data_IF_691887402210
#
_entry.id   IF_691887402210
#
_cell.length_a   1.000
_cell.length_b   1.000
_cell.length_c   1.000
_cell.angle_alpha   90.00
_cell.angle_beta   90.00
_cell.angle_gamma   90.00
#
_symmetry.space_group_name_H-M   'P 1'
#
loop_
_entity.id
_entity.type
_entity.pdbx_description
1 polymer ?
#
# COMPACT_ATOMS: atom_id res chain seq x y z
N UNK A 1 43.73 -19.52 -3.48
CA UNK A 1 44.20 -19.91 -4.60
C UNK A 1 43.23 -19.55 -5.38
N UNK A 2 43.68 -18.19 -6.25
CA UNK A 2 42.24 -18.49 -7.28
C UNK A 2 42.11 -19.32 -8.67
N UNK A 3 40.72 -19.55 -8.93
CA UNK A 3 40.53 -20.04 -10.19
C UNK A 3 39.53 -19.79 -11.18
N UNK A 4 40.07 -18.32 -11.82
CA UNK A 4 39.27 -18.00 -12.77
C UNK A 4 39.27 -19.29 -14.30
N UNK A 5 38.13 -19.13 -14.21
CA UNK A 5 37.15 -19.94 -15.95
C UNK A 5 36.61 -18.79 -16.70
N UNK A 6 37.14 -18.40 -17.75
CA UNK A 6 36.52 -17.47 -18.70
C UNK A 6 35.72 -18.58 -19.60
N UNK A 7 34.39 -17.75 -20.52
CA UNK A 7 34.51 -17.79 -22.03
C UNK A 7 33.08 -17.66 -22.53
N UNK A 8 32.90 -16.12 -22.73
CA UNK A 8 32.64 -16.10 -23.83
C UNK A 8 31.68 -16.88 -24.85
N UNK A 9 31.01 -16.64 -25.65
CA UNK A 9 30.00 -15.02 -26.44
C UNK A 9 29.20 -15.78 -27.48
N UNK A 10 28.14 -15.09 -27.44
CA UNK A 10 26.98 -14.56 -28.70
C UNK A 10 26.79 -13.63 -28.69
N UNK A 11 27.29 -12.88 -30.01
CA UNK A 11 26.71 -11.75 -30.15
C UNK A 11 24.60 -11.34 -30.77
N UNK A 12 24.12 -10.88 -30.44
CA UNK A 12 22.47 -10.97 -31.67
C UNK A 12 22.86 -9.86 -32.09
N UNK A 13 22.81 -8.83 -32.82
CA UNK A 13 23.01 -7.91 -32.85
C UNK A 13 21.44 -7.57 -33.98
N UNK A 14 20.75 -6.62 -33.74
CA UNK A 14 19.77 -6.94 -34.93
C UNK A 14 18.63 -5.41 -34.58
N UNK A 15 19.10 -3.95 -34.94
CA UNK A 15 18.78 -2.94 -35.46
C UNK A 15 17.14 -3.08 -35.91
N UNK A 16 16.15 -2.38 -35.20
CA UNK A 16 14.94 -2.04 -35.57
C UNK A 16 15.04 -0.52 -35.45
N UNK A 17 15.11 0.31 -35.88
CA UNK A 17 14.84 1.53 -36.06
C UNK A 17 13.63 1.93 -36.35
N UNK A 18 13.22 3.50 -34.94
CA UNK A 18 12.08 4.12 -35.63
C UNK A 18 12.76 5.24 -35.25
N UNK A 19 12.63 6.26 -36.77
CA UNK A 19 13.04 7.41 -36.37
C UNK A 19 12.70 8.38 -36.03
N UNK A 20 13.24 9.03 -35.00
CA UNK A 20 13.12 10.68 -34.38
C UNK A 20 12.90 11.63 -35.61
N UNK A 21 12.15 12.16 -35.42
CA UNK A 21 12.05 13.83 -35.68
C UNK A 21 11.10 13.91 -35.06
N UNK A 22 10.85 15.03 -33.79
CA UNK A 22 10.78 16.38 -33.63
C UNK A 22 11.83 17.48 -32.42
N UNK A 23 12.40 17.69 -33.31
CA UNK A 23 12.79 19.05 -32.47
C UNK A 23 11.98 19.83 -31.65
N UNK A 24 12.66 19.97 -30.62
CA UNK A 24 12.13 20.93 -29.40
C UNK A 24 12.78 21.49 -28.22
N UNK A 25 13.29 22.46 -28.33
CA UNK A 25 14.60 22.70 -27.20
C UNK A 25 13.95 22.60 -25.57
N UNK A 26 15.22 22.51 -24.71
CA UNK A 26 14.88 22.73 -23.68
C UNK A 26 13.85 22.55 -22.59
N UNK A 27 14.05 21.40 -21.44
CA UNK A 27 13.81 21.68 -20.19
C UNK A 27 14.80 20.22 -19.59
N UNK A 28 16.11 20.60 -19.02
CA UNK A 28 16.91 19.33 -18.58
C UNK A 28 16.31 19.14 -17.30
N UNK A 29 15.14 19.56 -16.58
CA UNK A 29 14.42 19.79 -15.37
C UNK A 29 13.47 18.41 -15.34
N UNK A 30 13.02 18.62 -16.77
CA UNK A 30 11.56 17.48 -16.81
C UNK A 30 12.06 16.23 -17.29
N UNK A 31 13.05 15.83 -17.80
CA UNK A 31 13.60 14.98 -18.64
C UNK A 31 14.16 13.82 -17.47
N UNK A 32 14.49 14.18 -16.16
CA UNK A 32 15.06 13.33 -14.91
C UNK A 32 14.11 13.38 -14.22
N UNK A 33 12.61 13.98 -14.46
CA UNK A 33 11.20 13.58 -13.88
C UNK A 33 10.40 12.46 -14.29
N UNK A 34 10.51 12.84 -15.89
CA UNK A 34 9.91 11.46 -16.69
C UNK A 34 10.69 10.09 -16.49
N UNK A 35 12.00 10.59 -16.50
CA UNK A 35 12.63 8.79 -16.43
C UNK A 35 12.75 8.85 -14.68
N UNK A 36 12.36 9.23 -14.35
CA UNK A 36 12.27 8.87 -12.83
C UNK A 36 10.85 8.27 -12.57
N UNK A 37 9.72 9.27 -13.23
CA UNK A 37 8.47 7.97 -13.54
C UNK A 37 8.46 7.27 -14.67
N UNK A 38 9.20 6.85 -15.25
CA UNK A 38 9.38 5.77 -16.07
C UNK A 38 10.37 4.71 -15.75
N UNK A 39 11.17 4.56 -14.74
CA UNK A 39 12.02 3.98 -13.67
C UNK A 39 10.90 3.61 -12.65
N UNK A 40 10.20 4.41 -12.13
CA UNK A 40 8.97 3.84 -11.56
C UNK A 40 8.12 3.12 -11.78
N UNK A 41 7.80 3.95 -13.22
CA UNK A 41 6.73 2.56 -14.26
C UNK A 41 7.08 2.07 -14.46
N UNK A 42 8.59 1.34 -14.68
CA UNK A 42 9.34 0.16 -14.97
C UNK A 42 9.62 -0.52 -13.47
N UNK A 43 9.95 -0.03 -12.40
CA UNK A 43 9.76 -0.79 -11.18
C UNK A 43 8.28 -0.96 -10.25
N UNK A 44 7.12 -0.29 -11.10
CA UNK A 44 5.88 -0.42 -10.80
C UNK A 44 5.20 -1.83 -11.27
N UNK A 45 5.64 -2.16 -12.39
CA UNK A 45 5.08 -3.57 -13.10
C UNK A 45 6.14 -5.14 -12.72
N UNK A 46 6.42 -5.35 -11.43
CA UNK A 46 6.53 -6.72 -11.07
C UNK A 46 5.18 -7.21 -10.76
N UNK A 47 4.76 -7.86 -11.85
CA UNK A 47 3.62 -8.57 -11.54
C UNK A 47 3.28 -9.17 -9.80
N UNK A 48 4.69 -9.36 -9.59
CA UNK A 48 4.27 -9.15 -7.90
C UNK A 48 4.04 -8.37 -6.73
N UNK A 49 4.11 -7.15 -7.08
CA UNK A 49 3.79 -5.71 -6.72
C UNK A 49 2.27 -5.39 -6.76
N UNK A 50 1.75 -6.00 -7.81
CA UNK A 50 0.28 -5.73 -8.31
C UNK A 50 -0.10 -7.02 -7.41
N UNK A 51 0.37 -8.13 -7.48
CA UNK A 51 -0.27 -9.49 -6.96
C UNK A 51 -0.58 -9.18 -5.69
N UNK A 52 0.64 -8.45 -4.70
CA UNK A 52 0.23 -8.18 -3.55
C UNK A 52 -0.54 -7.21 -3.04
N UNK A 53 -0.58 -6.18 -3.92
CA UNK A 53 -1.77 -4.91 -3.71
C UNK A 53 -2.82 -5.63 -3.89
N UNK A 54 -3.02 -6.18 -4.73
CA UNK A 54 -4.46 -7.06 -5.21
C UNK A 54 -5.05 -8.37 -3.62
N UNK A 55 -4.00 -9.00 -2.70
CA UNK A 55 -3.93 -9.64 -2.16
C UNK A 55 -4.50 -8.49 -0.63
N UNK A 56 -4.17 -7.24 -0.63
CA UNK A 56 -4.23 -6.69 0.37
C UNK A 56 -5.68 -5.96 -0.11
N UNK A 57 -6.18 -5.33 -1.16
CA UNK A 57 -6.90 -5.11 -1.19
C UNK A 57 -8.38 -6.04 -1.09
N UNK A 58 -8.02 -7.48 -1.24
CA UNK A 58 -8.70 -8.63 -1.26
C UNK A 58 -9.04 -8.81 0.68
N UNK A 59 -8.13 -8.15 1.29
CA UNK A 59 -8.40 -8.68 2.80
C UNK A 59 -7.42 -9.95 3.14
N UNK A 60 -6.88 -10.44 2.27
CA UNK A 60 -5.93 -11.65 2.44
C UNK A 60 -4.62 -11.40 2.78
N UNK A 61 -4.55 -10.67 4.39
CA UNK A 61 -3.66 -10.47 4.75
C UNK A 61 -2.40 -11.08 4.92
N UNK A 62 -2.71 -12.46 5.18
CA UNK A 62 -1.71 -13.58 5.59
C UNK A 62 -0.79 -14.11 4.56
N UNK A 63 -1.48 -13.92 3.14
CA UNK A 63 -1.20 -14.53 1.80
C UNK A 63 -0.56 -13.26 1.38
N UNK A 64 -0.76 -12.33 1.77
CA UNK A 64 0.16 -11.12 0.62
C UNK A 64 1.18 -11.17 2.07
N UNK A 65 1.58 -10.98 3.63
CA UNK A 65 2.50 -11.19 4.41
C UNK A 65 3.44 -11.76 3.85
N UNK A 66 3.20 -13.10 3.23
CA UNK A 66 3.55 -14.71 2.88
C UNK A 66 4.14 -13.82 1.25
N UNK A 67 3.28 -13.70 0.42
CA UNK A 67 4.19 -12.91 -0.61
C UNK A 67 4.98 -12.13 -0.75
N UNK A 68 5.22 -11.29 0.09
CA UNK A 68 6.32 -10.09 0.82
C UNK A 68 7.08 -10.86 1.25
N UNK A 69 7.32 -11.44 1.87
CA UNK A 69 8.59 -11.75 2.61
C UNK A 69 9.26 -12.73 1.62
N UNK A 70 8.39 -13.63 0.16
CA UNK A 70 8.78 -14.28 -0.39
C UNK A 70 9.33 -12.74 -1.33
N UNK A 71 9.19 -12.25 -1.90
CA UNK A 71 9.54 -11.48 -3.31
C UNK A 71 10.56 -10.63 -2.74
N UNK A 72 10.85 -10.25 -1.09
CA UNK A 72 11.78 -9.47 -0.45
C UNK A 72 13.56 -10.23 -0.51
N UNK A 73 12.85 -11.89 -0.70
CA UNK A 73 14.06 -12.84 -0.10
C UNK A 73 14.52 -13.08 -1.34
N UNK A 74 13.59 -12.87 -2.42
CA UNK A 74 14.32 -13.04 -3.72
C UNK A 74 14.46 -11.76 -4.42
N UNK A 75 14.70 -10.57 -4.02
CA UNK A 75 15.11 -9.43 -4.00
C UNK A 75 14.17 -9.14 -5.52
N UNK A 76 13.07 -9.43 -5.55
CA UNK A 76 11.81 -9.08 -6.74
C UNK A 76 11.50 -7.25 -6.20
N UNK A 77 11.37 -7.62 -4.52
CA UNK A 77 11.23 -5.98 -4.18
C UNK A 77 11.76 -5.41 -2.86
N UNK A 78 11.82 -4.26 -3.23
CA UNK A 78 13.18 -3.80 -1.91
C UNK A 78 12.52 -3.58 -0.59
N UNK A 79 13.17 -3.60 0.24
CA UNK A 79 12.75 -3.91 1.57
C UNK A 79 11.74 -2.51 1.95
N UNK A 80 12.70 -1.52 1.57
CA UNK A 80 11.37 -0.39 1.88
C UNK A 80 9.98 -0.22 1.41
N UNK A 81 9.93 -0.74 0.04
CA UNK A 81 8.59 -1.37 -0.37
C UNK A 81 7.80 -2.67 0.02
N UNK A 82 8.50 -3.17 0.33
CA UNK A 82 8.12 -4.50 1.15
C UNK A 82 7.81 -3.80 2.86
N UNK A 83 8.13 -2.88 3.34
CA UNK A 83 8.02 -2.26 5.04
C UNK A 83 6.68 -1.56 4.83
N UNK A 84 6.97 -0.62 3.73
CA UNK A 84 5.72 0.11 3.44
C UNK A 84 3.93 -0.54 3.20
N UNK A 85 4.24 -1.97 2.25
CA UNK A 85 2.95 -3.16 1.96
C UNK A 85 2.64 -3.76 3.74
N UNK A 86 3.68 -3.93 4.51
CA UNK A 86 3.48 -4.96 5.86
C UNK A 86 3.12 -3.66 6.91
N UNK A 87 3.20 -2.27 6.65
CA UNK A 87 2.61 -1.49 7.27
C UNK A 87 1.12 -0.96 7.30
N UNK A 88 1.13 -1.16 5.76
CA UNK A 88 -0.36 -0.95 5.56
C UNK A 88 -1.56 -2.11 5.35
N UNK A 89 -0.94 -3.52 5.81
CA UNK A 89 -1.23 -4.24 6.29
C UNK A 89 -1.60 -4.25 8.32
N UNK A 90 -0.95 -3.94 8.48
CA UNK A 90 -1.08 -3.81 9.90
C UNK A 90 -1.97 -3.08 10.26
N UNK A 91 -1.83 -1.61 9.47
CA UNK A 91 -2.96 -0.55 9.58
C UNK A 91 -4.19 -1.15 8.95
N UNK A 92 -4.56 -1.70 8.08
CA UNK A 92 -6.04 -2.25 7.91
C UNK A 92 -6.34 -3.36 8.72
N UNK A 93 -5.43 -3.84 9.27
CA UNK A 93 -6.25 -5.65 10.08
C UNK A 93 -5.96 -4.94 11.58
N UNK A 94 -5.92 -3.78 11.84
CA UNK A 94 -6.05 -3.15 13.23
C UNK A 94 -7.56 -2.80 13.63
N UNK A 95 -8.21 -3.88 14.70
CA UNK A 95 -9.42 -3.62 15.19
C UNK A 95 -9.91 -2.60 15.55
N UNK A 96 -11.01 -2.27 15.97
CA UNK A 96 -11.66 -1.15 16.44
C UNK A 96 -12.02 -1.54 17.96
N UNK A 97 -11.77 -2.55 18.52
CA UNK A 97 -11.68 -2.68 20.18
C UNK A 97 -10.19 -2.69 20.64
N UNK A 98 -9.13 -2.64 19.48
CA UNK A 98 -7.70 -2.16 20.01
C UNK A 98 -7.58 -0.60 19.97
N UNK A 99 -8.53 0.30 19.66
CA UNK A 99 -8.64 1.98 20.30
C UNK A 99 -8.94 2.21 21.33
N UNK A 100 -8.13 3.05 21.97
CA UNK A 100 -7.57 3.47 23.74
C UNK A 100 -9.48 3.37 24.13
N UNK A 101 -8.90 3.36 25.62
CA UNK A 101 -10.66 2.83 26.06
C UNK A 101 -11.37 4.10 26.35
N UNK A 102 -10.61 5.89 26.27
CA UNK A 102 -11.33 6.98 25.89
C UNK A 102 -12.24 7.05 24.51
N UNK A 103 -11.45 6.57 23.52
CA UNK A 103 -12.23 6.18 22.35
C UNK A 103 -13.43 5.30 22.61
N UNK A 104 -13.49 4.41 22.98
CA UNK A 104 -14.40 3.35 23.11
C UNK A 104 -15.71 3.89 24.06
N UNK A 105 -15.41 4.85 24.57
CA UNK A 105 -16.39 5.54 26.00
C UNK A 105 -17.14 6.28 24.94
N UNK A 106 -16.87 6.72 23.91
CA UNK A 106 -17.28 8.02 23.06
C UNK A 106 -19.01 7.14 22.86
N UNK A 107 -20.06 8.65 23.27
CA UNK A 107 -21.69 8.23 23.60
C UNK A 107 -22.30 7.26 22.75
N UNK A 108 -21.33 7.46 20.90
CA UNK A 108 -21.89 6.43 20.04
C UNK A 108 -20.93 5.73 19.25
N UNK A 109 -20.09 5.46 20.17
CA UNK A 109 -19.29 4.51 19.76
C UNK A 109 -19.89 2.70 19.68
N UNK A 110 -20.07 2.47 18.42
CA UNK A 110 -20.38 1.29 18.14
C UNK A 110 -20.01 0.23 18.41
N UNK A 111 -20.32 -0.55 19.81
CA UNK A 111 -19.27 -1.52 20.44
C UNK A 111 -19.93 -2.87 19.43
N UNK A 112 -20.75 -3.08 18.55
CA UNK A 112 -20.71 -4.47 17.83
C UNK A 112 -20.12 -4.36 16.97
N UNK A 113 -18.72 -3.19 16.72
CA UNK A 113 -17.74 -2.94 15.75
C UNK A 113 -16.41 -3.44 15.85
N UNK A 114 -16.05 -4.15 18.02
CA UNK A 114 -15.27 -3.90 18.55
C UNK A 114 -14.36 -5.11 17.51
N UNK A 115 -14.58 -6.56 17.20
CA UNK A 115 -14.06 -7.38 16.72
C UNK A 115 -13.46 -7.26 15.39
N UNK A 116 -14.44 -6.16 14.72
CA UNK A 116 -14.23 -5.71 13.28
C UNK A 116 -12.44 -5.23 12.95
N UNK A 117 -12.10 -5.45 12.16
CA UNK A 117 -11.32 -4.46 11.33
C UNK A 117 -11.11 -3.29 10.59
N UNK A 118 -10.25 -2.34 10.19
CA UNK A 118 -10.16 -1.37 9.38
C UNK A 118 -10.84 -1.96 7.96
N UNK A 119 -10.07 -2.64 7.54
CA UNK A 119 -10.39 -3.43 6.31
C UNK A 119 -12.16 -3.30 6.29
N UNK A 120 -12.52 -4.10 7.41
CA UNK A 120 -14.21 -4.64 7.51
C UNK A 120 -14.65 -3.35 7.24
N UNK A 121 -14.47 -2.48 8.08
CA UNK A 121 -15.41 -1.33 8.28
C UNK A 121 -15.70 -0.24 7.10
N UNK A 122 -13.97 -0.53 6.12
CA UNK A 122 -14.03 0.11 4.64
C UNK A 122 -15.13 -1.23 4.09
N UNK A 123 -15.03 -2.19 4.12
CA UNK A 123 -16.20 -3.20 3.03
C UNK A 123 -17.18 -2.93 3.53
N UNK A 124 -17.64 -2.15 4.45
CA UNK A 124 -19.01 -2.17 5.09
C UNK A 124 -19.62 -1.11 4.30
N UNK A 125 -19.07 0.51 4.40
CA UNK A 125 -19.09 1.73 3.71
C UNK A 125 -19.55 1.55 2.46
N UNK A 126 -18.03 0.92 1.95
CA UNK A 126 -18.18 0.43 0.55
C UNK A 126 -19.56 -0.31 -0.21
N UNK A 127 -19.77 -1.52 0.60
CA UNK A 127 -20.67 -1.91 0.21
C UNK A 127 -22.51 -1.69 0.89
N UNK A 128 -22.17 -0.83 1.50
CA UNK A 128 -23.64 -0.07 1.80
C UNK A 128 -23.88 -0.72 3.19
N UNK A 129 -23.54 -1.22 3.67
CA UNK A 129 -24.11 -2.63 4.47
C UNK A 129 -24.47 -1.89 5.64
N UNK A 130 -25.16 -1.54 6.31
CA UNK A 130 -25.61 -0.85 7.65
C UNK A 130 -25.85 -1.37 8.87
N UNK A 131 -25.84 -3.48 8.62
CA UNK A 131 -26.95 -4.12 9.67
C UNK A 131 -26.27 -4.25 10.77
N UNK A 132 -24.96 -3.66 10.74
CA UNK A 132 -23.99 -3.98 12.12
C UNK A 132 -23.85 -2.46 12.73
N UNK A 133 -23.83 -1.49 12.38
CA UNK A 133 -23.85 -0.28 12.69
C UNK A 133 -24.30 1.31 11.28
N UNK A 134 -24.80 2.37 12.19
CA UNK A 134 -24.86 3.14 11.36
C UNK A 134 -23.74 3.64 10.02
N UNK A 135 -24.15 4.69 9.24
CA UNK A 135 -23.53 4.89 8.31
C UNK A 135 -22.21 6.22 8.76
N UNK A 136 -22.71 7.05 10.07
CA UNK A 136 -22.37 7.65 10.28
C UNK A 136 -21.48 7.03 11.70
N UNK A 137 -21.82 6.26 11.90
CA UNK A 137 -20.86 5.36 13.14
C UNK A 137 -19.55 4.28 12.30
N UNK A 138 -19.90 4.04 10.97
CA UNK A 138 -18.91 3.73 10.21
C UNK A 138 -17.80 4.46 10.13
N UNK A 139 -18.25 5.80 9.44
CA UNK A 139 -17.32 6.66 8.93
C UNK A 139 -17.00 7.09 10.18
N UNK A 140 -17.37 7.43 11.29
CA UNK A 140 -16.00 8.04 12.89
C UNK A 140 -15.06 6.90 12.48
N UNK A 141 -15.61 5.29 13.09
CA UNK A 141 -14.73 4.44 13.26
C UNK A 141 -13.54 3.96 12.50
N UNK A 142 -13.66 4.44 10.93
CA UNK A 142 -12.81 4.42 9.97
C UNK A 142 -11.81 5.95 10.06
N UNK A 143 -12.50 6.81 10.57
CA UNK A 143 -11.52 8.26 10.92
C UNK A 143 -10.42 7.65 12.06
N UNK A 144 -10.72 6.87 12.99
CA UNK A 144 -10.67 7.00 14.64
C UNK A 144 -9.56 5.74 14.44
N UNK A 145 -9.42 4.90 13.27
CA UNK A 145 -8.38 4.05 12.98
C UNK A 145 -7.47 4.50 12.00
N UNK A 146 -7.53 5.34 11.00
CA UNK A 146 -6.82 6.07 9.96
C UNK A 146 -6.21 7.18 10.81
N UNK A 147 -6.55 7.80 11.66
CA UNK A 147 -5.89 9.18 12.23
C UNK A 147 -6.37 9.36 13.85
N UNK A 148 -5.98 8.45 14.76
CA UNK A 148 -6.44 8.38 16.09
C UNK A 148 -6.12 9.71 16.69
N UNK A 149 -4.59 10.27 16.38
CA UNK A 149 -4.43 11.60 17.31
C UNK A 149 -5.27 12.61 16.59
N UNK A 150 -5.39 12.63 15.92
CA UNK A 150 -6.39 13.93 14.87
C UNK A 150 -7.67 13.93 15.72
N UNK A 151 -8.62 12.99 15.73
CA UNK A 151 -9.69 12.70 16.29
C UNK A 151 -9.95 13.16 17.63
N UNK A 152 -8.95 12.51 18.23
CA UNK A 152 -8.56 12.65 19.64
C UNK A 152 -8.74 14.19 19.44
N UNK A 153 -7.65 15.58 19.36
CA UNK A 153 -7.66 16.23 19.40
C UNK A 153 -8.99 17.34 19.06
N UNK A 154 -9.82 16.51 18.11
CA UNK A 154 -11.33 17.15 18.10
C UNK A 154 -12.66 16.43 19.09
N UNK A 155 -12.13 15.68 19.61
CA UNK A 155 -13.37 15.11 20.85
C UNK A 155 -12.48 15.56 22.13
N UNK A 156 -11.07 16.28 21.83
CA UNK A 156 -10.85 16.92 23.68
C UNK A 156 -10.87 18.19 23.47
N UNK A 157 -11.16 18.88 22.60
CA UNK A 157 -11.63 20.31 22.65
C UNK A 157 -13.04 20.49 23.95
N UNK A 158 -13.00 20.28 25.03
CA UNK A 158 -13.40 21.09 25.92
C UNK A 158 -12.73 21.53 26.78
N UNK A 159 -12.55 22.81 26.53
CA UNK A 159 -12.30 23.78 27.41
C UNK A 159 -11.90 25.39 26.99
#
# INVERSE_FOLDING_TARGET
MRIWRFVAVVAGVLAAGCAHSTDSTADASSSRYLERLEADARAGCSSVGARINALIARGQFAEAEVLIAEATAGGLISQPQAAEKLQKIAQLSTKVGQLSASLQRAKDFPSQLKDHTLFEVKQMLENKNFSLATEAQLKMVKKLLEDPERVMEKMGTVR
#
